data_IF_245771533348
#
_entry.id   IF_245771533348
#
_cell.length_a   1.000
_cell.length_b   1.000
_cell.length_c   1.000
_cell.angle_alpha   90.00
_cell.angle_beta   90.00
_cell.angle_gamma   90.00
#
_symmetry.space_group_name_H-M   'P 1'
#
loop_
_entity.id
_entity.type
_entity.pdbx_description
1 polymer ?
#
# COMPACT_ATOMS: atom_id res chain seq x y z
N UNK A 1 6.34 22.76 15.53
CA UNK A 1 5.54 22.30 15.30
C UNK A 1 5.18 21.18 15.93
N UNK A 2 3.77 21.59 17.01
CA UNK A 2 3.63 20.03 17.85
C UNK A 2 3.13 18.96 17.95
N UNK A 3 3.33 17.63 17.40
CA UNK A 3 2.89 16.47 16.97
C UNK A 3 1.94 15.97 17.36
N UNK A 4 0.69 16.51 16.87
CA UNK A 4 -1.00 15.78 17.93
C UNK A 4 -0.15 13.93 18.36
N UNK A 5 -0.23 14.06 19.47
CA UNK A 5 -0.06 12.80 19.62
C UNK A 5 -0.92 11.03 19.42
N UNK A 6 -1.92 11.84 19.03
CA UNK A 6 -3.18 10.88 19.05
C UNK A 6 -3.18 10.28 17.81
N UNK A 7 -2.99 12.11 17.12
CA UNK A 7 -3.27 11.63 15.52
C UNK A 7 -2.04 10.74 15.03
N UNK A 8 -0.90 10.86 15.39
CA UNK A 8 0.28 10.57 15.11
C UNK A 8 -0.03 8.49 15.42
N UNK A 9 -0.07 8.49 16.89
CA UNK A 9 -0.61 6.89 16.89
C UNK A 9 -1.96 6.25 16.34
N UNK A 10 -2.79 6.29 15.75
CA UNK A 10 -3.64 6.51 14.38
C UNK A 10 -3.19 6.23 13.68
N UNK A 11 -2.42 7.06 12.64
CA UNK A 11 -1.37 6.86 11.86
C UNK A 11 -0.39 5.83 11.49
N UNK A 12 -0.02 5.79 12.65
CA UNK A 12 0.72 4.37 13.05
C UNK A 12 0.63 3.05 12.92
N UNK A 13 -0.78 3.14 13.77
CA UNK A 13 -1.48 2.14 13.72
C UNK A 13 -2.26 1.94 12.52
N UNK A 14 -2.75 2.49 11.71
CA UNK A 14 -3.10 2.27 10.43
C UNK A 14 -2.25 2.12 9.43
N UNK A 15 -1.25 2.48 9.41
CA UNK A 15 0.00 2.30 8.30
C UNK A 15 0.30 0.56 8.66
N UNK A 16 0.10 0.23 10.07
CA UNK A 16 0.94 -1.24 10.29
C UNK A 16 -0.74 -2.45 9.79
N UNK A 17 -2.10 -1.79 9.73
CA UNK A 17 -2.78 -2.43 9.46
C UNK A 17 -2.03 -2.67 7.73
N UNK A 18 -2.60 -1.46 6.93
CA UNK A 18 -2.67 -0.94 6.08
C UNK A 18 -1.32 -2.24 5.17
N UNK A 19 -0.03 -2.33 5.70
CA UNK A 19 0.82 -3.17 5.45
C UNK A 19 0.75 -4.57 5.46
N UNK A 20 0.37 -4.74 6.06
CA UNK A 20 -0.41 -6.50 6.59
C UNK A 20 -1.52 -6.79 5.31
N UNK A 21 -2.07 -5.94 4.50
CA UNK A 21 -3.30 -6.04 3.94
C UNK A 21 -2.60 -5.99 2.42
N UNK A 22 -1.86 -5.17 2.31
CA UNK A 22 -0.94 -5.10 1.05
C UNK A 22 0.09 -6.48 0.83
N UNK A 23 0.66 -6.92 2.38
CA UNK A 23 1.34 -7.87 2.22
C UNK A 23 0.53 -9.28 2.13
N UNK A 24 -0.37 -9.51 2.11
CA UNK A 24 -1.34 -10.47 2.06
C UNK A 24 -1.56 -10.62 0.70
N UNK A 25 -2.50 -9.81 0.24
CA UNK A 25 -2.50 -9.53 -1.36
C UNK A 25 -1.33 -9.70 -2.14
N UNK A 26 0.25 -9.54 -2.07
CA UNK A 26 1.20 -9.99 -2.16
C UNK A 26 1.43 -11.24 -2.13
N UNK A 27 1.05 -12.05 -1.17
CA UNK A 27 1.48 -13.41 -0.62
C UNK A 27 0.12 -14.15 -1.91
N UNK A 28 -1.25 -13.62 -1.96
CA UNK A 28 -2.19 -13.94 -3.28
C UNK A 28 -1.44 -13.73 -4.73
N UNK A 29 -0.48 -12.63 -4.63
CA UNK A 29 -0.42 -12.10 -6.25
C UNK A 29 1.13 -12.81 -6.89
N UNK A 30 1.78 -13.59 -5.89
CA UNK A 30 3.51 -14.30 -5.71
C UNK A 30 3.59 -15.20 -6.87
N UNK A 31 1.77 -15.99 -7.16
CA UNK A 31 1.89 -16.66 -8.08
C UNK A 31 1.77 -15.93 -9.94
N UNK A 32 1.80 -14.74 -9.58
CA UNK A 32 2.08 -14.14 -10.98
C UNK A 32 3.35 -13.40 -11.09
N UNK A 33 4.16 -13.88 -10.32
CA UNK A 33 5.68 -13.55 -10.37
C UNK A 33 5.99 -11.59 -9.89
N UNK A 34 5.14 -11.45 -9.18
CA UNK A 34 5.44 -9.78 -8.73
C UNK A 34 6.02 -10.35 -7.26
N UNK A 35 6.92 -10.13 -6.53
CA UNK A 35 6.99 -10.44 -4.94
C UNK A 35 7.51 -9.05 -4.44
N UNK A 36 6.63 -8.39 -4.08
CA UNK A 36 6.64 -7.16 -3.21
C UNK A 36 7.29 -7.10 -1.82
N UNK A 37 8.85 -6.53 -1.71
CA UNK A 37 9.29 -6.77 -0.44
C UNK A 37 8.68 -6.27 1.12
N UNK A 38 8.85 -6.24 1.95
CA UNK A 38 8.22 -5.38 3.14
C UNK A 38 8.75 -3.75 2.58
N UNK A 39 9.57 -3.72 2.18
CA UNK A 39 10.35 -1.83 2.04
C UNK A 39 10.04 -1.16 0.65
N UNK A 40 9.56 -2.69 -0.72
CA UNK A 40 8.24 -2.27 -1.50
C UNK A 40 7.06 -1.33 -1.32
N UNK A 41 6.47 -2.54 -0.16
CA UNK A 41 4.73 -2.13 0.19
C UNK A 41 5.15 -0.65 1.42
N UNK A 42 6.00 -0.41 2.07
CA UNK A 42 6.54 0.92 2.35
C UNK A 42 6.56 1.93 1.77
N UNK A 43 7.01 1.63 0.77
CA UNK A 43 7.52 2.78 -0.36
C UNK A 43 5.72 3.22 -1.21
N UNK A 44 5.33 2.48 -1.07
CA UNK A 44 3.85 2.60 -1.97
C UNK A 44 3.27 3.41 -1.06
N UNK A 45 3.22 2.90 0.60
CA UNK A 45 2.38 4.12 1.61
C UNK A 45 2.94 5.11 1.45
N UNK A 46 4.38 5.82 1.89
CA UNK A 46 4.69 6.24 1.40
C UNK A 46 4.71 7.86 0.64
N UNK A 47 5.04 7.07 -0.67
CA UNK A 47 4.50 7.97 -1.59
C UNK A 47 3.26 8.42 -1.67
N UNK A 48 2.23 7.38 -1.82
CA UNK A 48 0.73 7.43 -1.44
C UNK A 48 0.47 8.88 -0.61
N UNK A 49 0.84 8.70 0.63
CA UNK A 49 0.92 9.17 1.66
C UNK A 49 1.06 10.86 1.69
N UNK A 50 2.43 10.92 0.67
CA UNK A 50 3.03 12.18 -0.04
C UNK A 50 1.75 12.94 -0.69
N UNK A 51 1.57 11.99 -1.97
CA UNK A 51 0.99 12.36 -3.01
C UNK A 51 -0.47 13.43 -2.15
N UNK A 52 -0.99 12.23 -1.85
CA UNK A 52 -2.29 12.41 -1.38
C UNK A 52 -2.49 14.03 -0.23
N UNK A 53 -1.36 13.96 0.28
CA UNK A 53 -0.85 15.32 1.48
C UNK A 53 -0.59 16.51 0.09
N UNK A 54 -0.12 16.38 -0.68
CA UNK A 54 0.04 17.15 -1.46
C UNK A 54 -1.21 17.88 -2.21
N UNK A 55 -2.10 16.91 -2.51
CA UNK A 55 -3.48 17.24 -3.37
C UNK A 55 -4.62 17.28 -1.99
N UNK A 56 -4.09 17.75 -0.64
CA UNK A 56 -5.14 18.39 0.18
C UNK A 56 -5.94 16.82 0.53
N UNK A 57 -5.70 15.81 0.00
CA UNK A 57 -6.73 14.58 0.38
C UNK A 57 -6.06 14.22 1.73
N UNK A 58 -6.70 13.34 2.29
CA UNK A 58 -6.75 12.26 3.23
C UNK A 58 -7.36 11.39 2.91
N UNK A 59 -6.70 10.22 2.78
CA UNK A 59 -7.31 8.55 2.61
C UNK A 59 -7.25 7.86 4.02
N UNK A 60 -8.20 7.47 4.47
CA UNK A 60 -8.02 6.80 5.51
C UNK A 60 -8.09 4.89 5.53
N UNK A 61 -8.46 4.62 4.11
CA UNK A 61 -8.44 3.03 4.27
C UNK A 61 -7.79 2.29 2.94
N UNK A 62 -7.25 3.00 2.23
CA UNK A 62 -6.13 2.25 0.98
C UNK A 62 -7.05 1.63 0.24
N UNK A 63 -8.29 1.83 0.03
CA UNK A 63 -8.82 0.38 -0.75
C UNK A 63 -8.46 1.17 -2.32
N UNK A 64 -8.31 2.40 -2.74
CA UNK A 64 -7.69 2.28 -4.09
C UNK A 64 -6.81 1.64 -4.63
N UNK A 65 -5.75 1.77 -3.64
CA UNK A 65 -4.23 1.16 -3.79
C UNK A 65 -4.04 -0.04 -3.49
N UNK A 66 -5.23 -1.06 -2.92
CA UNK A 66 -5.68 -2.26 -2.91
C UNK A 66 -5.93 -3.22 -4.03
N UNK A 67 -6.97 -1.97 -4.99
CA UNK A 67 -7.51 -2.20 -5.97
C UNK A 67 -6.64 -1.82 -7.06
N UNK A 68 -5.56 -1.27 -7.28
CA UNK A 68 -4.77 -0.71 -8.03
C UNK A 68 -3.59 -1.94 -8.12
N UNK A 69 -2.76 -2.45 -7.09
CA UNK A 69 -2.25 -3.72 -6.66
C UNK A 69 -2.45 -4.47 -7.26
N UNK A 70 -3.77 -4.96 -7.25
CA UNK A 70 -4.51 -6.34 -7.34
C UNK A 70 -5.18 -6.33 -9.07
N UNK A 71 -5.29 -5.17 -9.42
CA UNK A 71 -5.76 -4.81 -11.05
C UNK A 71 -3.68 -5.34 -12.21
N UNK A 72 -2.98 -4.81 -10.95
CA UNK A 72 -1.70 -4.77 -11.90
C UNK A 72 -1.62 -5.95 -11.58
N UNK A 73 -1.48 -7.13 -11.03
CA UNK A 73 -1.56 -8.46 -10.74
C UNK A 73 -1.62 -9.34 -11.74
N UNK A 74 -3.01 -9.15 -11.79
CA UNK A 74 -4.04 -10.22 -13.23
C UNK A 74 -3.52 -9.67 -14.36
N UNK A 75 -3.02 -8.63 -14.65
CA UNK A 75 -2.83 -7.91 -15.95
C UNK A 75 -2.01 -9.19 -16.90
N UNK A 76 -2.43 -9.05 -18.14
CA UNK A 76 -1.33 -9.89 -19.20
C UNK A 76 -0.53 -9.44 -19.22
N UNK A 77 0.16 -8.21 -19.02
CA UNK A 77 1.48 -7.41 -19.02
C UNK A 77 2.34 -7.70 -18.25
N UNK A 78 2.15 -8.46 -16.80
CA UNK A 78 3.10 -9.16 -15.88
C UNK A 78 3.49 -9.98 -16.42
N UNK A 79 4.66 -10.75 -16.18
CA UNK A 79 5.57 -11.78 -16.75
C UNK A 79 4.73 -12.84 -15.39
N UNK A 80 4.16 -13.72 -16.30
CA UNK A 80 3.55 -15.08 -15.80
C UNK A 80 4.68 -16.11 -15.88
N UNK A 81 5.07 -16.37 -14.94
CA UNK A 81 5.61 -17.83 -15.13
C UNK A 81 4.73 -18.90 -15.85
N UNK A 82 4.86 -18.96 -16.94
CA UNK A 82 4.36 -20.56 -17.35
C UNK A 82 4.53 -21.83 -16.68
#
# INVERSE_FOLDING_TARGET
>A
MTKNIILSSLQDKSMNIVKNEILKINEESSVYGLILTSENVEEIIKSRGYSLKTYGRIDLNMDATKKIINKIYISQYTDKED
#
